data_IF_754875464974
#
_entry.id   IF_754875464974
#
_cell.length_a   1.000
_cell.length_b   1.000
_cell.length_c   1.000
_cell.angle_alpha   90.00
_cell.angle_beta   90.00
_cell.angle_gamma   90.00
#
_symmetry.space_group_name_H-M   'P 1'
#
loop_
_entity.id
_entity.type
_entity.pdbx_description
1 polymer ?
#
# COMPACT_ATOMS: atom_id res chain seq x y z
N UNK A 1 -5.18 6.45 17.48
CA UNK A 1 -6.34 6.56 18.64
C UNK A 1 -7.35 6.01 18.59
N UNK A 2 -7.72 6.13 17.18
CA UNK A 2 -9.61 5.33 17.13
C UNK A 2 -8.85 4.22 16.69
N UNK A 3 -8.09 3.32 16.36
CA UNK A 3 -8.02 1.95 16.52
C UNK A 3 -7.50 1.50 17.75
N UNK A 4 -7.14 2.17 19.20
CA UNK A 4 -7.04 1.99 20.22
C UNK A 4 -8.35 1.72 21.06
N UNK A 5 -9.28 2.86 20.55
CA UNK A 5 -10.87 2.75 21.08
C UNK A 5 -11.34 1.37 20.26
N UNK A 6 -11.19 1.06 19.39
CA UNK A 6 -11.94 0.05 18.23
C UNK A 6 -11.43 -1.03 19.16
N UNK A 7 -10.31 -1.70 19.66
CA UNK A 7 -9.95 -2.82 20.22
C UNK A 7 -10.86 -2.59 21.47
N UNK A 8 -10.75 -1.85 22.64
CA UNK A 8 -10.99 -1.73 23.36
C UNK A 8 -12.88 -1.95 23.81
N UNK A 9 -13.26 -0.81 22.77
CA UNK A 9 -15.03 -1.58 22.39
C UNK A 9 -14.85 -3.14 22.17
N UNK A 10 -13.91 -3.63 21.09
CA UNK A 10 -14.58 -4.77 21.32
C UNK A 10 -14.05 -6.26 22.79
N UNK A 11 -12.84 -5.67 23.45
CA UNK A 11 -13.58 -6.36 24.38
C UNK A 11 -14.08 -5.85 25.40
N UNK A 12 -15.24 -4.75 25.40
CA UNK A 12 -15.88 -4.58 26.11
C UNK A 12 -17.41 -5.40 25.93
N UNK A 13 -17.59 -5.38 24.44
CA UNK A 13 -18.66 -6.15 23.64
C UNK A 13 -18.64 -7.49 24.21
N UNK A 14 -17.32 -8.24 24.57
CA UNK A 14 -16.72 -9.56 24.79
C UNK A 14 -16.52 -10.09 26.14
N UNK A 15 -16.74 -9.67 26.99
CA UNK A 15 -16.68 -9.23 28.78
C UNK A 15 -15.38 -9.45 28.85
N UNK A 16 -14.29 -8.89 28.48
CA UNK A 16 -12.69 -8.61 28.02
C UNK A 16 -12.29 -10.18 27.25
N UNK A 17 -13.05 -11.00 26.60
CA UNK A 17 -12.18 -11.78 26.15
C UNK A 17 -11.61 -11.85 24.83
N UNK A 18 -10.34 -12.09 24.94
CA UNK A 18 -9.75 -11.57 23.40
C UNK A 18 -10.43 -12.77 22.51
N UNK A 19 -10.66 -12.21 21.07
CA UNK A 19 -10.79 -13.02 19.85
C UNK A 19 -10.02 -13.57 19.66
N UNK A 20 -10.60 -15.11 19.23
CA UNK A 20 -9.57 -16.25 18.77
C UNK A 20 -9.41 -15.95 17.41
N UNK A 21 -10.10 -14.97 16.25
CA UNK A 21 -9.79 -15.14 14.89
C UNK A 21 -10.48 -13.45 14.85
N UNK A 22 -9.98 -12.93 14.08
CA UNK A 22 -9.70 -11.97 12.88
C UNK A 22 -9.94 -12.08 11.43
N UNK A 23 -11.09 -11.65 10.81
CA UNK A 23 -10.97 -11.63 9.35
C UNK A 23 -11.48 -10.58 8.82
N UNK A 24 -10.39 -9.92 8.22
CA UNK A 24 -10.27 -8.67 7.38
C UNK A 24 -10.76 -8.58 6.05
N UNK A 25 -11.98 -8.41 5.59
CA UNK A 25 -12.32 -8.14 4.40
C UNK A 25 -12.63 -6.64 4.09
N UNK A 26 -12.12 -6.48 3.03
CA UNK A 26 -12.06 -4.57 2.45
C UNK A 26 -10.53 -4.47 1.34
N UNK A 27 -10.43 -3.67 1.35
CA UNK A 27 -9.29 -2.73 0.51
C UNK A 27 -8.14 -3.00 1.74
N UNK A 28 -6.56 -2.07 0.92
CA UNK A 28 -5.63 -2.32 2.07
C UNK A 28 -5.59 -1.55 3.54
N UNK A 29 -6.68 -0.85 3.55
CA UNK A 29 -7.12 0.11 5.09
C UNK A 29 -7.76 -0.85 5.95
N UNK A 30 -8.77 -1.86 5.26
CA UNK A 30 -9.57 -2.76 6.19
C UNK A 30 -7.75 -3.97 6.45
N UNK A 31 -7.30 -3.95 5.37
CA UNK A 31 -6.37 -5.43 6.21
C UNK A 31 -5.20 -4.86 6.57
N UNK A 32 -5.08 -3.63 7.35
CA UNK A 32 -4.56 -2.50 8.00
C UNK A 32 -4.55 -2.67 9.13
N UNK A 33 -6.37 -2.49 9.54
CA UNK A 33 -6.89 -2.42 10.84
C UNK A 33 -6.75 -4.24 11.51
N UNK A 34 -7.28 -4.26 10.40
CA UNK A 34 -7.41 -6.24 10.15
C UNK A 34 -5.79 -6.77 11.16
N UNK A 35 -4.86 -6.69 10.52
CA UNK A 35 -3.68 -6.73 11.16
C UNK A 35 -3.19 -6.19 12.41
N UNK A 36 -3.36 -4.89 12.33
CA UNK A 36 -3.47 -4.09 13.89
C UNK A 36 -3.94 -4.46 15.13
N UNK A 37 -5.09 -4.53 15.09
CA UNK A 37 -5.99 -5.12 15.98
C UNK A 37 -5.45 -6.21 16.27
N UNK A 38 -5.31 -7.46 15.60
CA UNK A 38 -4.67 -8.82 15.54
C UNK A 38 -3.61 -8.76 16.76
N UNK A 39 -2.60 -7.65 16.38
CA UNK A 39 -1.33 -7.39 16.86
C UNK A 39 -1.81 -6.70 18.84
N UNK A 40 -2.92 -5.84 18.34
CA UNK A 40 -3.45 -4.79 19.73
C UNK A 40 -3.68 -5.49 20.83
N UNK A 41 -4.40 -7.24 20.12
CA UNK A 41 -4.77 -7.93 21.55
C UNK A 41 -4.03 -8.75 22.17
N UNK A 42 -2.79 -8.83 21.64
CA UNK A 42 -1.49 -9.95 22.48
C UNK A 42 -0.36 -8.72 22.60
N UNK A 43 -0.93 -7.63 22.33
CA UNK A 43 0.52 -6.22 22.79
C UNK A 43 0.07 -4.92 23.13
N UNK A 44 0.56 -5.16 24.75
CA UNK A 44 -0.25 -4.00 26.03
C UNK A 44 0.01 -2.68 25.57
N UNK A 45 0.91 -2.00 24.64
CA UNK A 45 1.10 -0.69 24.24
C UNK A 45 -0.22 0.05 23.30
N UNK A 46 -0.08 0.95 23.07
CA UNK A 46 -1.00 1.86 22.22
C UNK A 46 0.13 1.09 20.80
N UNK A 47 -1.52 1.73 19.45
CA UNK A 47 -0.72 1.37 18.22
C UNK A 47 0.60 2.03 17.92
N UNK A 48 0.71 3.49 18.39
CA UNK A 48 0.65 4.55 18.51
C UNK A 48 2.65 4.28 18.61
N UNK A 49 2.61 3.35 19.61
CA UNK A 49 4.24 2.56 20.26
C UNK A 49 4.50 1.63 19.51
N UNK A 50 3.72 1.16 18.30
CA UNK A 50 4.64 0.14 17.38
C UNK A 50 4.65 0.44 16.52
N UNK A 51 4.18 1.66 15.87
CA UNK A 51 4.83 1.89 14.83
C UNK A 51 6.17 2.21 14.42
N UNK A 52 6.40 1.93 13.64
CA UNK A 52 8.33 1.64 13.29
C UNK A 52 8.70 0.34 12.87
N UNK A 53 10.05 -0.04 13.11
CA UNK A 53 10.71 -1.81 12.54
C UNK A 53 10.37 -2.51 13.98
N UNK A 54 9.77 -3.55 14.05
CA UNK A 54 10.26 -5.18 14.52
C UNK A 54 9.87 -4.46 16.32
N UNK A 55 8.94 -3.71 16.27
CA UNK A 55 8.48 -3.09 17.84
C UNK A 55 7.49 -4.31 18.63
N UNK A 56 6.83 -5.01 17.37
CA UNK A 56 6.07 -5.61 18.20
C UNK A 56 6.52 -6.88 18.97
N UNK A 57 6.07 -6.78 20.70
CA UNK A 57 6.51 -8.12 21.03
C UNK A 57 6.04 -10.02 21.03
N UNK A 58 4.72 -9.46 20.65
CA UNK A 58 4.04 -11.19 20.31
C UNK A 58 3.25 -10.75 19.40
N UNK A 59 3.24 -12.27 18.49
CA UNK A 59 2.33 -12.38 17.57
C UNK A 59 1.04 -12.28 17.58
N UNK A 60 0.61 -11.43 16.78
CA UNK A 60 -1.03 -11.18 16.84
C UNK A 60 -1.51 -12.83 16.97
N UNK A 61 -3.32 -12.41 17.22
CA UNK A 61 -4.01 -13.63 17.19
C UNK A 61 -4.07 -14.08 15.55
N UNK A 62 -5.01 -15.12 15.56
CA UNK A 62 -5.21 -15.56 14.20
C UNK A 62 -5.41 -14.76 13.53
N UNK A 63 -5.22 -14.65 11.71
CA UNK A 63 -6.02 -13.32 11.29
C UNK A 63 -5.76 -14.05 9.69
N UNK A 64 -7.43 -13.86 9.32
CA UNK A 64 -7.43 -14.02 7.48
C UNK A 64 -7.29 -12.43 6.87
N UNK A 65 -6.82 -12.94 5.65
CA UNK A 65 -6.88 -11.45 4.96
C UNK A 65 -8.01 -12.02 3.51
N UNK A 66 -8.88 -10.79 3.30
CA UNK A 66 -9.57 -10.94 1.79
C UNK A 66 -9.83 -9.81 1.29
N UNK A 67 -8.82 -9.74 0.59
CA UNK A 67 -8.94 -8.61 -0.28
C UNK A 67 -10.12 -8.01 -1.39
N UNK A 68 -10.86 -6.91 -1.28
CA UNK A 68 -11.92 -7.08 -2.11
C UNK A 68 -11.64 -5.68 -3.07
N UNK A 69 -10.20 -5.42 -3.36
CA UNK A 69 -10.29 -4.48 -4.27
C UNK A 69 -8.37 -4.88 -4.43
N UNK A 70 -7.83 -5.04 -6.00
CA UNK A 70 -6.68 -5.05 -6.41
C UNK A 70 -5.89 -4.21 -6.12
N UNK A 71 -4.50 -4.24 -5.52
CA UNK A 71 -3.49 -3.18 -5.79
C UNK A 71 -2.18 -2.74 -4.58
N UNK A 72 -3.02 -2.94 -3.23
CA UNK A 72 -1.95 -2.43 -2.65
C UNK A 72 -0.76 -3.25 -1.91
N UNK A 73 -1.33 -4.87 -2.23
CA UNK A 73 -0.66 -5.69 -2.01
C UNK A 73 -0.48 -6.08 -0.31
N UNK A 74 -1.53 -5.22 0.77
CA UNK A 74 -1.06 -4.82 1.85
C UNK A 74 -1.43 -6.56 2.58
N UNK A 75 -2.24 -7.54 2.21
CA UNK A 75 -2.78 -8.66 2.45
C UNK A 75 -1.38 -9.64 2.57
N UNK A 76 -0.24 -9.60 1.43
CA UNK A 76 0.54 -9.96 1.44
C UNK A 76 1.73 -9.48 2.40
N UNK A 77 1.66 -8.37 2.45
CA UNK A 77 2.66 -7.27 3.34
C UNK A 77 2.50 -7.55 4.88
N UNK A 78 3.79 -7.22 5.61
CA UNK A 78 4.40 -7.48 6.95
C UNK A 78 3.94 -5.55 7.62
N UNK A 79 3.35 -5.07 6.77
CA UNK A 79 3.11 -3.93 6.92
C UNK A 79 1.87 -3.10 7.37
N UNK A 80 1.41 -2.23 8.34
CA UNK A 80 -0.16 -2.16 8.57
C UNK A 80 -0.10 -0.46 9.01
N UNK A 81 -0.47 0.54 7.65
CA UNK A 81 -0.04 2.03 7.94
C UNK A 81 -0.91 2.15 8.65
N UNK A 82 -0.77 2.77 9.97
CA UNK A 82 -1.75 3.55 10.93
C UNK A 82 -1.67 5.29 10.32
N UNK A 83 -2.44 6.08 10.24
CA UNK A 83 -2.43 7.58 10.65
C UNK A 83 -2.84 7.71 11.84
N UNK A 84 -2.38 8.57 12.67
CA UNK A 84 -2.31 9.61 13.98
C UNK A 84 -2.61 10.99 13.58
N UNK A 85 -2.62 11.57 14.53
CA UNK A 85 -3.46 13.08 14.22
C UNK A 85 -2.39 13.76 13.51
N UNK A 86 -0.60 13.47 13.32
CA UNK A 86 0.15 14.40 12.84
C UNK A 86 0.79 13.37 12.03
N UNK A 87 1.11 11.93 11.91
CA UNK A 87 1.97 11.10 11.86
C UNK A 87 1.34 9.89 10.87
N UNK A 88 1.66 9.41 9.61
CA UNK A 88 1.19 8.10 8.83
C UNK A 88 2.46 7.28 8.76
N UNK A 89 2.26 6.29 9.59
CA UNK A 89 3.39 5.20 9.74
C UNK A 89 2.83 3.85 9.76
N UNK A 90 3.97 2.72 9.19
CA UNK A 90 3.54 1.56 9.04
C UNK A 90 4.20 0.97 10.78
N UNK A 91 3.32 -0.28 11.22
CA UNK A 91 3.42 -1.10 12.16
C UNK A 91 4.20 -2.13 10.98
N UNK A 92 5.97 -2.57 11.11
CA UNK A 92 6.60 -3.10 10.32
C UNK A 92 6.94 -4.50 11.09
N UNK A 93 6.27 -5.48 10.74
CA UNK A 93 6.62 -6.61 11.79
C UNK A 93 5.90 -8.03 10.97
N UNK A 94 6.62 -8.84 10.90
CA UNK A 94 6.62 -10.23 10.93
C UNK A 94 5.04 -11.10 11.88
N UNK A 95 5.21 -10.47 13.06
CA UNK A 95 3.93 -10.51 13.64
C UNK A 95 2.70 -10.31 12.96
N UNK A 96 2.70 -8.97 12.02
CA UNK A 96 1.36 -8.28 11.65
C UNK A 96 0.68 -9.20 9.92
N UNK A 97 1.85 -10.10 9.74
CA UNK A 97 1.19 -10.71 8.42
C UNK A 97 -0.12 -11.64 8.51
N UNK A 98 -0.82 -12.07 8.43
CA UNK A 98 -2.14 -12.65 7.89
C UNK A 98 -1.53 -13.72 8.05
N UNK A 99 -2.07 -15.03 8.85
CA UNK A 99 -1.67 -16.35 8.65
C UNK A 99 -2.41 -17.60 7.55
N UNK A 100 -3.58 -16.53 6.48
CA UNK A 100 -3.72 -17.12 5.67
C UNK A 100 -4.93 -16.15 4.87
N UNK A 101 -4.48 -15.82 3.35
CA UNK A 101 -5.48 -14.99 2.26
C UNK A 101 -6.75 -15.72 1.82
N UNK A 102 -7.05 -15.15 1.21
CA UNK A 102 -8.47 -15.75 0.43
C UNK A 102 -8.56 -14.56 -0.30
N UNK A 103 -7.97 -15.28 -1.69
CA UNK A 103 -8.30 -14.11 -3.15
C UNK A 103 -9.55 -14.49 -3.70
N UNK A 104 -10.49 -13.98 -3.92
CA UNK A 104 -11.67 -14.38 -4.97
C UNK A 104 -12.05 -13.00 -5.72
N UNK A 105 -11.82 -13.25 -6.79
CA UNK A 105 -11.41 -12.19 -8.15
C UNK A 105 -13.38 -11.76 -7.94
N UNK A 106 -14.54 -12.43 -7.72
CA UNK A 106 -15.44 -11.78 -7.31
C UNK A 106 -15.81 -10.76 -6.68
N UNK A 107 -14.97 -10.69 -5.58
CA UNK A 107 -15.26 -9.18 -4.94
C UNK A 107 -14.94 -7.88 -5.89
N UNK A 108 -13.97 -7.84 -6.32
CA UNK A 108 -13.46 -6.90 -7.26
C UNK A 108 -14.79 -6.14 -8.25
N UNK A 109 -15.87 -7.39 -8.53
CA UNK A 109 -16.52 -6.61 -9.34
C UNK A 109 -17.44 -6.02 -9.46
N UNK A 110 -17.56 -5.18 -7.93
CA UNK A 110 -18.52 -3.99 -7.74
C UNK A 110 -17.36 -2.96 -7.66
N UNK A 111 -16.63 -2.48 -7.79
CA UNK A 111 -15.36 -1.22 -7.40
C UNK A 111 -15.82 -0.40 -8.20
N UNK A 112 -15.79 0.88 -8.03
CA UNK A 112 -16.09 1.50 -8.89
C UNK A 112 -14.70 1.96 -9.93
N UNK A 113 -14.93 2.21 -11.21
CA UNK A 113 -13.96 2.14 -12.09
C UNK A 113 -12.52 2.73 -11.68
N UNK A 114 -13.16 4.47 -11.42
CA UNK A 114 -11.80 4.92 -10.87
C UNK A 114 -10.98 4.67 -9.99
N UNK A 115 -11.89 4.11 -8.95
CA UNK A 115 -10.89 3.56 -7.85
C UNK A 115 -10.39 2.25 -8.30
N UNK A 116 -11.31 1.73 -8.99
CA UNK A 116 -10.17 0.09 -9.75
C UNK A 116 -9.14 0.07 -10.20
N UNK A 117 -8.75 1.53 -11.21
CA UNK A 117 -8.03 1.50 -12.10
C UNK A 117 -6.62 2.38 -11.23
N UNK A 118 -7.05 3.29 -9.84
CA UNK A 118 -6.24 3.78 -9.15
C UNK A 118 -5.46 2.60 -8.31
N UNK A 119 -6.35 1.52 -8.14
CA UNK A 119 -5.83 0.28 -7.43
C UNK A 119 -5.17 -0.35 -7.87
N UNK A 120 -5.09 -0.69 -9.14
CA UNK A 120 -4.59 -1.46 -10.29
C UNK A 120 -3.11 -0.72 -10.57
N UNK A 121 -3.35 0.62 -10.93
CA UNK A 121 -1.73 1.53 -11.27
C UNK A 121 -1.11 0.95 -9.89
N UNK A 122 -1.57 1.55 -8.79
CA UNK A 122 -0.89 0.92 -7.44
C UNK A 122 0.16 -0.05 -7.25
N UNK A 123 -0.54 -1.38 -7.73
CA UNK A 123 0.28 -2.56 -8.06
C UNK A 123 1.22 -2.35 -8.60
N UNK A 124 1.06 -1.73 -10.43
CA UNK A 124 1.71 -1.43 -11.21
C UNK A 124 3.21 -0.55 -10.54
N UNK A 125 2.65 0.38 -10.24
CA UNK A 125 4.08 1.06 -9.70
C UNK A 125 5.14 0.39 -8.39
N UNK A 126 4.35 -0.26 -7.72
CA UNK A 126 4.65 -1.25 -7.04
C UNK A 126 5.92 -2.46 -7.10
N UNK A 127 5.30 -2.65 -8.41
CA UNK A 127 6.52 -3.75 -9.31
C UNK A 127 7.73 -3.16 -9.80
N UNK A 128 7.30 -1.68 -10.48
CA UNK A 128 8.10 -0.59 -11.03
C UNK A 128 9.18 -0.10 -9.93
N UNK A 129 8.68 0.31 -9.20
CA UNK A 129 9.58 0.60 -7.78
C UNK A 129 10.45 -0.72 -7.46
N UNK A 130 9.84 -1.77 -7.50
CA UNK A 130 10.73 -2.64 -7.11
C UNK A 130 11.76 -3.21 -7.96
N UNK A 131 11.35 -3.46 -9.09
CA UNK A 131 12.21 -3.13 -10.26
C UNK A 131 13.76 -2.68 -10.43
N UNK A 132 13.29 -1.39 -10.40
CA UNK A 132 14.06 0.16 -10.71
C UNK A 132 14.64 0.22 -9.43
N UNK A 133 14.30 -0.40 -8.43
CA UNK A 133 15.55 -0.02 -6.83
C UNK A 133 16.50 -1.13 -6.67
N UNK A 134 17.27 0.21 -5.77
CA UNK A 134 18.28 -0.85 -5.17
C UNK A 134 18.43 -2.24 -4.69
N UNK A 135 17.16 -1.98 -3.40
CA UNK A 135 17.32 -3.54 -3.13
C UNK A 135 16.40 -4.42 -4.10
N UNK A 136 16.73 -4.46 -5.12
CA UNK A 136 15.88 -5.61 -5.51
C UNK A 136 17.10 -6.61 -5.60
N UNK A 137 16.34 -8.09 -5.78
CA UNK A 137 17.02 -9.46 -5.29
C UNK A 137 16.01 -10.40 -6.17
N UNK A 138 17.03 -11.71 -6.04
CA UNK A 138 16.47 -12.76 -7.30
C UNK A 138 15.04 -12.90 -6.77
N UNK A 139 14.42 -12.91 -6.11
CA UNK A 139 13.13 -13.37 -5.32
C UNK A 139 12.23 -12.08 -5.97
N UNK A 140 12.51 -11.27 -4.94
CA UNK A 140 11.50 -9.59 -5.53
C UNK A 140 11.31 -9.55 -6.92
N UNK A 141 12.34 -9.95 -7.76
CA UNK A 141 12.84 -9.70 -9.13
C UNK A 141 11.92 -10.61 -9.85
N UNK A 142 11.38 -12.09 -9.48
CA UNK A 142 10.56 -13.15 -9.94
C UNK A 142 9.06 -12.65 -9.69
N UNK A 143 8.87 -11.86 -8.51
CA UNK A 143 7.51 -11.54 -7.92
C UNK A 143 7.03 -10.36 -8.72
N UNK A 144 8.16 -9.47 -8.92
CA UNK A 144 8.27 -7.79 -9.28
C UNK A 144 7.17 -8.36 -11.26
N UNK A 145 8.08 -8.90 -11.97
CA UNK A 145 8.32 -9.22 -13.36
C UNK A 145 6.61 -9.98 -13.34
N UNK A 146 6.94 -11.02 -12.88
CA UNK A 146 5.17 -12.48 -12.73
C UNK A 146 4.37 -10.88 -12.72
N UNK A 147 3.99 -10.26 -11.63
CA UNK A 147 2.96 -9.19 -10.93
C UNK A 147 3.00 -8.23 -12.14
N UNK A 148 4.18 -7.76 -12.59
CA UNK A 148 4.31 -6.30 -13.74
C UNK A 148 3.38 -7.13 -14.90
N UNK A 149 4.00 -8.26 -14.96
CA UNK A 149 2.99 -8.56 -16.56
C UNK A 149 1.52 -9.06 -16.49
N UNK A 150 1.21 -9.78 -15.39
CA UNK A 150 -0.16 -9.87 -15.01
C UNK A 150 -0.80 -8.57 -14.81
N UNK A 151 -1.09 -7.62 -14.42
CA UNK A 151 -1.52 -6.09 -13.65
C UNK A 151 -1.23 -5.66 -15.60
N UNK A 152 -0.55 -5.90 -16.41
CA UNK A 152 -0.02 -5.35 -17.69
C UNK A 152 -1.36 -5.81 -18.59
N UNK A 153 -1.06 -7.36 -18.73
CA UNK A 153 -2.15 -7.77 -19.76
C UNK A 153 -3.65 -7.80 -18.80
N UNK A 154 -4.07 -7.68 -18.00
CA UNK A 154 -5.22 -7.53 -17.04
C UNK A 154 -6.06 -6.07 -17.57
N UNK A 155 -5.55 -4.92 -17.30
CA UNK A 155 -5.17 -3.64 -17.77
C UNK A 155 -5.31 -3.21 -19.00
N UNK A 156 -4.27 -4.11 -20.18
CA UNK A 156 -4.40 -3.79 -21.27
C UNK A 156 -5.68 -4.88 -22.18
N UNK A 157 -6.71 -5.09 -21.33
CA UNK A 157 -7.83 -6.28 -22.22
C UNK A 157 -8.68 -4.90 -21.85
N UNK A 158 -10.36 -5.12 -22.93
CA UNK A 158 -11.23 -4.42 -22.43
C UNK A 158 -12.28 -4.66 -21.55
N UNK A 159 -12.00 -6.27 -21.38
CA UNK A 159 -12.30 -6.97 -20.16
C UNK A 159 -11.43 -7.39 -19.51
N UNK A 160 -11.20 -7.07 -18.15
CA UNK A 160 -9.85 -6.97 -17.39
C UNK A 160 -9.96 -8.45 -16.55
N UNK A 161 -9.54 -9.25 -16.67
CA UNK A 161 -9.29 -10.41 -15.91
C UNK A 161 -9.38 -9.94 -14.77
N UNK A 162 -10.03 -10.43 -13.69
CA UNK A 162 -10.20 -9.85 -12.72
C UNK A 162 -9.37 -10.70 -11.20
N UNK A 163 -8.82 -12.34 -11.89
CA UNK A 163 -8.11 -13.60 -11.27
C UNK A 163 -7.09 -12.50 -11.89
N UNK A 164 -6.27 -12.56 -12.82
CA UNK A 164 -4.99 -12.30 -13.38
C UNK A 164 -4.57 -10.95 -12.36
N UNK A 165 -5.75 -9.74 -12.21
CA UNK A 165 -5.31 -8.64 -11.30
C UNK A 165 -5.39 -9.06 -10.13
N UNK A 166 -6.12 -9.81 -9.25
CA UNK A 166 -5.61 -10.11 -7.73
C UNK A 166 -4.44 -10.78 -7.66
N UNK A 167 -4.00 -11.84 -8.22
CA UNK A 167 -2.90 -12.38 -8.37
C UNK A 167 -1.76 -11.29 -8.23
N UNK A 168 -1.74 -10.41 -10.00
CA UNK A 168 -1.03 -9.36 -9.57
C UNK A 168 -0.55 -8.36 -8.47
N UNK A 169 -2.10 -7.99 -7.78
CA UNK A 169 -1.74 -7.70 -6.54
C UNK A 169 -1.15 -7.90 -5.39
N UNK A 170 -1.39 -9.75 -5.12
CA UNK A 170 -0.91 -10.15 -4.05
C UNK A 170 1.01 -10.14 -4.27
N UNK A 171 1.54 -11.17 -5.30
CA UNK A 171 2.69 -11.07 -6.55
C UNK A 171 3.32 -9.77 -6.10
N UNK A 172 2.89 -8.11 -6.21
CA UNK A 172 3.49 -7.10 -6.06
C UNK A 172 3.83 -6.81 -4.43
N UNK A 173 2.43 -7.21 -3.52
CA UNK A 173 2.70 -6.89 -2.24
C UNK A 173 3.96 -7.79 -1.84
N UNK A 174 4.25 -8.84 -2.11
CA UNK A 174 4.84 -10.34 -1.80
C UNK A 174 6.40 -9.61 -2.31
N UNK A 175 6.85 -9.11 -3.50
CA UNK A 175 7.34 -8.52 -4.30
C UNK A 175 8.46 -6.88 -3.42
N UNK A 176 7.82 -5.93 -2.99
CA UNK A 176 7.94 -5.17 -1.83
C UNK A 176 8.30 -5.11 -1.13
N UNK A 177 7.56 -6.44 -0.16
CA UNK A 177 8.45 -7.20 1.23
C UNK A 177 9.76 -7.38 0.88
N UNK A 178 10.10 -7.96 -0.34
CA UNK A 178 11.72 -8.16 -0.53
C UNK A 178 11.98 -7.41 -0.80
N UNK A 179 11.99 -6.49 -1.27
CA UNK A 179 12.62 -5.64 -1.95
C UNK A 179 12.37 -3.58 -1.05
N UNK A 180 11.72 -2.84 -1.61
CA UNK A 180 10.75 -2.05 -1.17
C UNK A 180 10.29 -1.16 -2.19
N UNK A 181 9.50 -0.32 -1.40
CA UNK A 181 8.99 0.62 -2.79
C UNK A 181 9.68 2.01 -3.19
N UNK A 182 9.26 3.14 -4.03
CA UNK A 182 10.63 4.04 -4.21
C UNK A 182 10.14 5.24 -4.09
N UNK A 183 10.67 6.54 -5.01
CA UNK A 183 10.21 7.70 -4.30
C UNK A 183 9.12 7.89 -4.65
N UNK A 184 8.01 7.31 -5.92
CA UNK A 184 6.70 7.47 -5.98
C UNK A 184 6.07 7.45 -4.75
N UNK A 185 6.14 6.43 -3.86
CA UNK A 185 5.37 6.22 -2.72
C UNK A 185 5.96 7.14 -1.35
N UNK A 186 7.27 7.35 -1.46
CA UNK A 186 7.85 8.57 -0.67
C UNK A 186 6.73 9.71 -0.75
N UNK A 187 6.69 10.35 -1.84
CA UNK A 187 6.38 11.68 -1.81
C UNK A 187 4.75 11.55 -2.09
N UNK A 188 4.21 10.84 -2.52
CA UNK A 188 2.70 10.19 -2.36
C UNK A 188 1.78 10.27 -0.72
N UNK A 189 2.70 9.74 -0.08
CA UNK A 189 1.90 10.43 1.49
C UNK A 189 1.99 11.51 1.75
N UNK A 190 2.83 12.10 1.73
CA UNK A 190 2.51 13.84 1.70
C UNK A 190 1.73 14.63 0.76
N UNK A 191 0.79 14.46 -0.44
CA UNK A 191 -0.40 14.61 -1.22
C UNK A 191 -1.58 13.59 -0.26
N UNK A 192 -1.45 12.49 0.29
CA UNK A 192 -2.63 11.88 0.53
C UNK A 192 -2.73 12.42 1.82
N UNK A 193 -1.82 13.16 2.98
CA UNK A 193 -1.99 13.72 3.87
C UNK A 193 -2.43 15.15 3.83
N UNK A 194 -2.02 15.99 3.27
CA UNK A 194 -2.43 17.41 2.63
C UNK A 194 -3.80 17.33 2.38
N UNK A 195 -4.08 16.90 1.18
CA UNK A 195 -5.31 16.99 0.41
C UNK A 195 -6.40 15.74 0.47
N UNK A 196 -6.09 14.72 1.45
CA UNK A 196 -7.01 13.34 1.83
C UNK A 196 -7.06 12.63 0.17
N UNK A 197 -6.14 12.60 -0.68
CA UNK A 197 -6.39 11.79 -1.73
C UNK A 197 -6.39 10.07 -1.06
N UNK A 198 -6.91 9.59 -1.91
CA UNK A 198 -6.26 7.64 -1.82
C UNK A 198 -4.82 7.75 -1.75
N UNK A 199 -4.31 6.25 -1.45
CA UNK A 199 -3.24 6.17 -2.03
C UNK A 199 -2.89 5.89 -3.08
N UNK A 200 -3.39 5.27 -3.69
CA UNK A 200 -3.53 4.51 -5.24
C UNK A 200 -3.83 5.97 -6.08
N UNK A 201 -4.64 6.85 -6.40
CA UNK A 201 -4.16 8.35 -6.73
C UNK A 201 -3.25 9.02 -6.61
N UNK A 202 -2.73 9.02 -5.34
CA UNK A 202 -2.35 9.47 -4.79
C UNK A 202 -0.29 9.47 -5.41
N UNK A 203 -0.32 8.12 -5.72
CA UNK A 203 0.93 7.30 -6.31
C UNK A 203 0.80 7.61 -8.18
N UNK A 204 -0.75 7.65 -8.34
CA UNK A 204 -0.58 7.74 -10.01
C UNK A 204 -0.54 9.08 -9.93
N UNK A 205 -0.67 10.14 -9.01
CA UNK A 205 -0.46 11.77 -9.66
C UNK A 205 1.23 11.96 -9.54
N UNK A 206 1.97 11.59 -8.56
CA UNK A 206 3.49 11.36 -8.35
C UNK A 206 3.98 10.58 -9.43
N UNK A 207 3.60 9.22 -9.98
CA UNK A 207 4.09 8.60 -10.93
C UNK A 207 3.99 9.31 -12.08
N UNK A 208 3.24 9.64 -12.71
CA UNK A 208 2.79 10.36 -14.00
C UNK A 208 3.82 11.66 -14.32
N UNK A 209 4.80 12.13 -13.01
CA UNK A 209 5.69 13.05 -13.39
C UNK A 209 7.34 12.36 -13.58
N UNK A 210 7.56 11.02 -12.99
CA UNK A 210 8.55 10.47 -12.54
C UNK A 210 9.30 9.99 -14.09
N UNK A 211 8.67 10.45 -15.11
CA UNK A 211 9.53 9.32 -16.46
C UNK A 211 10.99 9.94 -16.61
N UNK A 212 11.76 11.01 -15.88
CA UNK A 212 12.97 10.91 -15.83
C UNK A 212 13.79 9.96 -15.32
N UNK A 213 12.90 8.87 -14.43
CA UNK A 213 13.77 7.85 -13.24
C UNK A 213 13.31 6.83 -14.10
N UNK A 214 11.79 6.67 -14.71
CA UNK A 214 11.16 4.97 -14.75
C UNK A 214 10.80 5.33 -15.96
N UNK A 215 11.09 6.29 -16.92
CA UNK A 215 11.36 6.14 -18.61
C UNK A 215 10.26 5.48 -19.21
N UNK A 216 10.09 4.48 -19.67
CA UNK A 216 9.12 3.63 -20.36
C UNK A 216 8.17 3.39 -20.11
N UNK A 217 8.38 2.42 -18.32
CA UNK A 217 7.41 2.40 -17.45
C UNK A 217 5.92 3.34 -17.20
N UNK A 218 6.39 4.96 -17.12
CA UNK A 218 5.83 5.71 -16.95
C UNK A 218 4.86 5.92 -18.25
N UNK A 219 5.66 6.09 -19.26
CA UNK A 219 4.73 6.03 -20.59
C UNK A 219 3.86 4.70 -21.06
N UNK A 220 3.55 3.40 -20.52
CA UNK A 220 3.19 2.72 -20.15
C UNK A 220 1.88 2.58 -19.72
N UNK A 221 2.18 3.70 -18.51
CA UNK A 221 1.27 3.57 -17.39
C UNK A 221 0.14 4.54 -18.03
N UNK A 222 0.81 6.13 -18.36
CA UNK A 222 -0.31 7.06 -19.36
C UNK A 222 -1.10 6.27 -20.18
N UNK A 223 -0.47 5.45 -21.34
CA UNK A 223 -1.27 4.79 -22.32
C UNK A 223 -2.50 3.97 -21.41
N UNK A 224 -2.56 3.25 -20.38
CA UNK A 224 -3.07 2.38 -19.62
C UNK A 224 -4.21 3.30 -19.20
N UNK A 225 -3.92 4.65 -18.42
CA UNK A 225 -4.91 5.33 -18.08
C UNK A 225 -5.50 6.08 -19.56
N UNK A 226 -5.30 6.61 -20.13
CA UNK A 226 -5.48 7.04 -21.14
C UNK A 226 -6.63 6.02 -21.79
N UNK A 227 -6.23 4.44 -22.21
CA UNK A 227 -7.29 3.62 -22.41
C UNK A 227 -8.36 3.37 -21.79
N UNK A 228 -8.44 3.61 -20.64
CA UNK A 228 -9.44 3.46 -19.68
C UNK A 228 -10.05 4.71 -19.55
N UNK A 229 -9.47 5.77 -19.96
CA UNK A 229 -10.09 7.30 -19.74
C UNK A 229 -10.28 7.51 -18.36
N UNK A 230 -9.00 7.60 -17.99
CA UNK A 230 -9.04 8.23 -16.22
C UNK A 230 -8.25 9.36 -16.71
N UNK A 231 -8.20 10.34 -16.19
CA UNK A 231 -7.58 11.65 -15.79
C UNK A 231 -7.14 12.03 -14.90
N UNK A 232 -5.89 12.43 -14.16
CA UNK A 232 -5.68 12.66 -13.10
C UNK A 232 -5.78 13.82 -12.65
N UNK A 233 -5.64 14.92 -11.79
CA UNK A 233 -6.36 15.88 -10.89
C UNK A 233 -4.88 16.77 -11.77
N UNK A 234 -5.12 17.75 -12.70
CA UNK A 234 -4.00 18.92 -13.39
C UNK A 234 -3.83 20.10 -12.61
N UNK A 235 -2.71 20.83 -12.62
CA UNK A 235 -2.47 22.04 -11.90
C UNK A 235 -2.31 22.05 -10.37
N UNK A 236 -2.52 21.07 -9.86
CA UNK A 236 -1.85 20.75 -8.23
C UNK A 236 -1.40 21.96 -7.82
N UNK A 237 -0.30 22.07 -8.34
CA UNK A 237 1.32 23.05 -7.85
C UNK A 237 0.58 24.34 -7.75
N UNK A 238 -0.71 24.79 -8.39
CA UNK A 238 -1.00 26.22 -8.20
C UNK A 238 -1.85 26.23 -7.19
N UNK A 239 -2.34 25.31 -6.47
CA UNK A 239 -3.23 24.88 -5.09
C UNK A 239 -2.23 24.49 -3.89
N UNK A 240 -0.97 24.70 -4.24
CA UNK A 240 -0.28 24.42 -3.36
C UNK A 240 0.80 25.47 -2.56
N UNK A 241 0.38 25.79 -1.38
CA UNK A 241 1.01 26.83 -0.74
C UNK A 241 2.64 26.02 -0.54
N UNK A 242 3.65 27.35 -0.40
CA UNK A 242 4.92 26.95 0.34
C UNK A 242 5.37 25.83 1.36
N UNK A 243 4.36 26.15 2.01
CA UNK A 243 4.46 25.70 3.50
C UNK A 243 3.69 24.13 3.46
N UNK A 244 2.94 24.12 2.48
CA UNK A 244 2.17 22.55 2.65
C UNK A 244 3.60 21.58 1.40
N UNK A 245 4.18 22.19 0.04
CA UNK A 245 5.21 21.73 -0.29
C UNK A 245 6.43 21.36 0.64
N UNK A 246 6.11 22.11 1.54
CA UNK A 246 7.66 21.97 2.73
C UNK A 246 7.41 20.55 3.87
N UNK A 247 5.72 20.89 3.88
CA UNK A 247 5.31 19.42 4.99
C UNK A 247 5.13 18.80 3.67
N UNK A 248 5.13 18.13 2.71
CA UNK A 248 4.95 16.95 2.05
C UNK A 248 6.65 16.38 1.52
N UNK A 249 7.36 17.14 1.45
CA UNK A 249 8.68 16.99 1.33
C UNK A 249 9.12 16.57 2.51
N UNK A 250 8.57 17.48 3.96
CA UNK A 250 9.40 16.52 5.15
C UNK A 250 8.57 15.10 5.40
N UNK A 251 7.02 14.82 4.88
CA UNK A 251 6.65 13.67 4.94
C UNK A 251 7.58 12.65 4.18
N UNK A 252 7.61 13.20 2.94
CA UNK A 252 8.54 12.26 2.17
C UNK A 252 10.07 11.39 2.42
N UNK A 253 10.86 12.99 3.37
CA UNK A 253 11.84 12.56 4.04
C UNK A 253 11.97 11.71 5.25
N UNK A 254 10.81 11.67 6.24
CA UNK A 254 10.68 10.18 6.90
C UNK A 254 10.54 9.18 6.31
N UNK A 255 10.79 8.87 4.61
CA UNK A 255 10.76 7.44 4.54
C UNK A 255 12.05 7.38 3.68
N UNK A 256 12.93 6.94 4.62
CA UNK A 256 14.00 6.56 4.29
C UNK A 256 14.26 5.58 3.57
N UNK A 257 13.95 3.99 4.02
CA UNK A 257 13.76 2.91 3.34
C UNK A 257 13.91 3.06 2.02
N UNK A 258 12.10 4.05 1.29
CA UNK A 258 11.70 3.80 -0.30
C UNK A 258 13.06 4.55 -1.05
N UNK A 259 13.11 5.76 -0.56
CA UNK A 259 14.48 6.92 -0.78
C UNK A 259 15.61 5.90 -0.62
N UNK A 260 16.40 5.28 0.07
CA UNK A 260 17.41 4.15 -0.58
C UNK A 260 17.18 3.71 -1.35
N UNK A 261 15.96 2.96 -1.62
CA UNK A 261 15.41 1.79 -2.62
C UNK A 261 15.50 2.57 -3.79
N UNK A 262 15.40 3.91 -3.96
CA UNK A 262 15.48 5.18 -5.01
C UNK A 262 16.52 5.10 -5.91
N UNK A 263 17.58 5.73 -4.41
CA UNK A 263 18.84 6.46 -4.95
C UNK A 263 19.92 6.04 -4.18
N UNK A 264 20.19 4.78 -3.27
CA UNK A 264 21.07 3.79 -2.97
C UNK A 264 20.94 4.46 -1.60
N UNK A 265 21.92 4.46 -0.62
CA UNK A 265 22.11 4.94 0.51
C UNK A 265 22.87 6.33 0.54
N UNK A 266 23.45 6.70 -0.11
CA UNK A 266 23.79 7.83 -0.06
C UNK A 266 22.93 9.08 -0.48
N UNK A 267 22.20 8.74 -0.48
CA UNK A 267 20.49 9.77 -0.69
C UNK A 267 20.36 10.93 -0.06
N UNK A 268 21.02 11.13 1.23
CA UNK A 268 20.93 12.94 2.29
C UNK A 268 21.89 14.00 1.54
#
# INVERSE_FOLDING_TARGET
AQINDFRDNILKLRDNKTPKLIVAVGGGSSMDVGKSLSTLFTNKKNAEDYQGWDLLENKGIHKIGVPSIAGSGSEASRTAVLTSKNKKMGINSDFSMFDSIILDPNLLKTVPKDLFIYSAMDCYIHCVESLEGTYINTLSRTYAESALKLCTEALNSDNPDLSKLLTASYLGGVSIVNSEVGVAHALSYGISLEYNYRHGLANCIIFNHLEKYYGTHVRIFKEILDKHNISLPENLSSQFSKDKINKMVDTALLMERPLENAFGENWK
#
